data_IF_910315189491
#
_entry.id   IF_910315189491
#
_cell.length_a   1.000
_cell.length_b   1.000
_cell.length_c   1.000
_cell.angle_alpha   90.00
_cell.angle_beta   90.00
_cell.angle_gamma   90.00
#
_symmetry.space_group_name_H-M   'P 1'
#
loop_
_entity.id
_entity.type
_entity.pdbx_description
1 polymer ?
#
# COMPACT_ATOMS: atom_id res chain seq x y z
N UNK A 1 -4.65 18.36 -2.28
CA UNK A 1 -2.62 19.07 -1.33
C UNK A 1 -2.98 18.78 0.07
N UNK A 2 -1.98 17.59 0.61
CA UNK A 2 -1.58 17.67 1.88
C UNK A 2 -0.16 18.36 2.02
N UNK A 3 -0.80 19.84 2.52
CA UNK A 3 0.26 20.57 3.00
C UNK A 3 -0.15 20.53 4.34
N UNK A 4 0.94 20.16 5.52
CA UNK A 4 1.42 20.75 6.70
C UNK A 4 0.58 19.35 7.86
N UNK A 5 1.19 18.21 7.62
CA UNK A 5 1.46 17.41 8.95
C UNK A 5 2.14 18.12 10.59
N UNK A 6 0.77 19.44 10.75
CA UNK A 6 0.91 19.47 12.22
C UNK A 6 -0.16 18.44 12.84
N UNK A 7 -0.27 17.84 13.82
CA UNK A 7 -0.46 16.97 14.86
C UNK A 7 -1.89 17.63 14.77
N UNK A 8 -2.67 16.99 13.93
CA UNK A 8 -3.81 18.00 13.20
C UNK A 8 -4.93 16.60 14.25
N UNK A 9 -5.88 17.36 15.00
CA UNK A 9 -7.39 16.85 15.76
C UNK A 9 -8.21 15.62 15.38
N UNK A 10 -7.96 16.12 13.89
CA UNK A 10 -9.15 15.35 12.88
C UNK A 10 -8.40 13.83 12.58
N UNK A 11 -7.06 13.65 12.62
CA UNK A 11 -6.07 11.78 12.69
C UNK A 11 -6.09 11.59 13.89
N UNK A 12 -5.89 12.39 14.94
CA UNK A 12 -5.97 11.40 16.70
C UNK A 12 -7.66 10.88 16.47
N UNK A 13 -8.69 11.90 16.15
CA UNK A 13 -10.04 11.53 16.17
C UNK A 13 -10.42 10.15 15.46
N UNK A 14 -9.98 9.98 13.83
CA UNK A 14 -9.97 8.97 12.88
C UNK A 14 -9.43 7.66 13.69
N UNK A 15 -7.55 8.00 14.26
CA UNK A 15 -7.45 6.61 14.80
C UNK A 15 -8.31 6.45 16.29
N UNK A 16 -8.82 7.22 17.05
CA UNK A 16 -9.66 6.98 17.60
C UNK A 16 -11.26 6.07 17.69
N UNK A 17 -11.65 6.35 16.45
CA UNK A 17 -12.88 5.93 15.80
C UNK A 17 -12.38 4.08 15.29
N UNK A 18 -11.03 4.44 14.65
CA UNK A 18 -10.62 3.29 13.71
C UNK A 18 -10.25 1.94 14.78
N UNK A 19 -9.55 2.45 16.03
CA UNK A 19 -9.58 1.37 17.20
C UNK A 19 -10.78 1.00 17.86
N UNK A 20 -11.95 1.68 17.87
CA UNK A 20 -13.05 1.08 18.67
C UNK A 20 -13.89 0.61 16.99
N UNK A 21 -13.45 0.14 16.14
CA UNK A 21 -14.06 -0.74 15.23
C UNK A 21 -13.14 -2.28 15.24
N UNK A 22 -13.66 -3.13 16.15
CA UNK A 22 -12.79 -4.42 15.62
C UNK A 22 -13.12 -5.46 14.42
N UNK A 23 -13.93 -4.64 13.40
CA UNK A 23 -13.72 -5.66 12.39
C UNK A 23 -12.53 -4.28 11.23
N UNK A 24 -12.05 -5.31 10.78
CA UNK A 24 -10.73 -4.88 9.77
C UNK A 24 -11.28 -4.24 8.56
N UNK A 25 -12.21 -4.15 7.74
CA UNK A 25 -12.53 -3.42 6.84
C UNK A 25 -13.13 -1.99 7.35
N UNK A 26 -13.24 -1.55 8.51
CA UNK A 26 -13.91 -0.48 8.54
C UNK A 26 -12.88 0.67 9.33
N UNK A 27 -11.79 0.01 9.82
CA UNK A 27 -10.33 0.63 10.48
C UNK A 27 -10.02 1.17 9.06
N UNK A 28 -9.49 0.65 7.83
CA UNK A 28 -8.84 1.06 6.89
C UNK A 28 -10.06 1.79 6.13
N UNK A 29 -11.20 1.82 5.74
CA UNK A 29 -11.52 3.25 5.38
C UNK A 29 -12.06 4.30 6.00
N UNK A 30 -11.91 4.32 7.48
CA UNK A 30 -11.62 5.28 8.14
C UNK A 30 -10.36 6.10 8.45
N UNK A 31 -9.13 5.55 7.87
CA UNK A 31 -8.07 5.96 7.92
C UNK A 31 -7.72 6.39 6.63
N UNK A 32 -8.74 5.80 5.91
CA UNK A 32 -8.27 6.37 4.43
C UNK A 32 -8.97 7.65 4.11
N UNK A 33 -9.86 7.69 5.03
CA UNK A 33 -10.88 9.10 4.53
C UNK A 33 -12.15 9.29 3.98
N UNK A 34 -12.35 7.26 3.26
CA UNK A 34 -13.01 7.33 2.82
C UNK A 34 -14.45 7.27 3.64
N UNK A 35 -14.67 7.09 4.79
CA UNK A 35 -15.69 7.19 5.84
C UNK A 35 -15.24 8.41 6.96
N UNK A 36 -16.27 9.14 7.23
CA UNK A 36 -16.21 10.25 8.12
C UNK A 36 -16.55 9.99 9.21
N UNK A 37 -15.43 10.35 10.32
CA UNK A 37 -15.34 9.97 11.63
C UNK A 37 -16.76 9.71 12.44
N UNK A 38 -17.55 10.72 12.07
CA UNK A 38 -19.23 10.36 12.57
C UNK A 38 -19.85 10.06 12.00
N UNK A 39 -19.93 8.43 12.49
CA UNK A 39 -20.95 7.58 12.18
C UNK A 39 -22.30 7.64 11.73
N UNK A 40 -22.48 9.00 12.46
CA UNK A 40 -24.10 8.79 11.58
C UNK A 40 -24.32 8.97 10.46
N UNK A 41 -23.00 9.62 9.56
CA UNK A 41 -23.05 9.96 8.50
C UNK A 41 -22.34 8.93 7.20
N UNK A 42 -22.65 7.91 8.00
CA UNK A 42 -21.75 7.00 7.04
C UNK A 42 -23.05 6.48 5.95
N UNK A 43 -24.15 6.20 6.24
CA UNK A 43 -25.34 5.64 5.12
C UNK A 43 -25.50 6.67 3.69
N UNK A 44 -25.32 7.98 3.80
CA UNK A 44 -25.37 8.79 3.53
C UNK A 44 -24.06 9.19 2.57
N UNK A 45 -22.88 8.75 2.86
CA UNK A 45 -21.90 9.03 2.66
C UNK A 45 -21.27 7.64 1.43
N UNK A 46 -21.53 6.82 2.19
CA UNK A 46 -21.59 5.46 1.31
C UNK A 46 -22.42 5.30 -0.26
N UNK A 47 -23.87 5.95 0.41
CA UNK A 47 -25.02 5.74 -0.99
C UNK A 47 -23.97 6.66 -2.43
N UNK A 48 -23.93 7.96 -1.61
CA UNK A 48 -23.58 9.00 -2.36
C UNK A 48 -22.09 8.42 -3.23
N UNK A 49 -21.04 8.06 -3.02
CA UNK A 49 -19.74 7.10 -3.14
C UNK A 49 -20.07 6.17 -4.08
N UNK A 50 -20.98 5.10 -3.46
CA UNK A 50 -21.21 4.17 -4.58
C UNK A 50 -22.03 4.38 -5.64
N UNK A 51 -23.11 5.43 -5.64
CA UNK A 51 -24.02 5.83 -6.76
C UNK A 51 -22.88 6.66 -7.44
N UNK A 52 -21.58 7.24 -7.27
CA UNK A 52 -20.75 7.73 -8.10
C UNK A 52 -20.09 6.43 -8.83
N UNK A 53 -19.53 5.68 -8.28
CA UNK A 53 -18.56 4.53 -8.63
C UNK A 53 -19.65 4.16 -10.15
N UNK A 54 -20.87 3.59 -9.63
CA UNK A 54 -21.87 3.43 -10.48
C UNK A 54 -21.74 4.34 -11.96
N UNK A 55 -21.96 5.89 -12.02
CA UNK A 55 -21.58 6.68 -13.01
C UNK A 55 -20.54 6.35 -13.98
N UNK A 56 -19.51 6.60 -12.95
CA UNK A 56 -17.63 6.13 -13.64
C UNK A 56 -17.88 4.40 -14.15
N UNK A 57 -18.59 3.34 -13.58
CA UNK A 57 -18.89 2.54 -14.28
C UNK A 57 -19.50 2.94 -16.10
N UNK A 58 -20.68 3.38 -16.13
CA UNK A 58 -21.30 3.36 -17.26
C UNK A 58 -20.16 4.69 -18.17
N UNK A 59 -19.78 5.52 -17.81
CA UNK A 59 -19.00 6.41 -18.84
C UNK A 59 -17.70 5.70 -18.94
N UNK A 60 -16.89 5.32 -18.22
CA UNK A 60 -15.68 4.40 -18.62
C UNK A 60 -15.33 3.32 -18.79
N UNK A 61 -16.13 2.91 -18.73
CA UNK A 61 -15.99 1.27 -19.23
C UNK A 61 -16.39 0.99 -20.85
N UNK A 62 -17.20 1.94 -21.58
CA UNK A 62 -17.14 1.73 -23.08
C UNK A 62 -16.03 2.67 -23.93
N UNK A 63 -15.75 1.62 -24.72
CA UNK A 63 -14.18 1.85 -25.48
C UNK A 63 -12.84 2.03 -24.69
N UNK A 64 -12.67 0.80 -24.12
CA UNK A 64 -11.06 0.66 -23.45
C UNK A 64 -9.85 0.87 -24.39
N UNK A 65 -9.15 1.43 -23.85
CA UNK A 65 -8.03 1.29 -24.68
C UNK A 65 -7.37 0.21 -24.84
N UNK A 66 -6.59 -0.30 -26.12
CA UNK A 66 -6.16 -1.92 -26.28
C UNK A 66 -4.62 -2.28 -25.41
N UNK A 67 -3.96 -1.44 -25.26
CA UNK A 67 -3.00 -1.49 -24.49
C UNK A 67 -2.96 -1.65 -22.97
N UNK A 68 -3.55 -0.95 -22.33
CA UNK A 68 -3.31 -0.90 -20.71
C UNK A 68 -4.26 -1.87 -20.42
N UNK A 69 -5.23 -2.05 -21.17
CA UNK A 69 -6.60 -3.72 -20.52
C UNK A 69 -5.47 -4.88 -21.14
N UNK A 70 -4.88 -5.17 -22.22
CA UNK A 70 -3.88 -6.13 -22.22
C UNK A 70 -3.21 -6.24 -20.92
N UNK A 71 -1.93 -5.35 -20.56
CA UNK A 71 -2.05 -5.37 -19.59
C UNK A 71 -2.49 -5.94 -18.22
N UNK A 72 -3.86 -5.24 -17.44
CA UNK A 72 -4.58 -5.46 -16.85
C UNK A 72 -5.23 -7.04 -16.67
N UNK A 73 -5.69 -7.41 -17.99
CA UNK A 73 -6.06 -8.44 -18.11
C UNK A 73 -5.40 -9.19 -17.77
N UNK A 74 -3.89 -9.27 -17.97
CA UNK A 74 -3.24 -10.50 -17.68
C UNK A 74 -2.67 -10.30 -16.29
N UNK A 75 -2.71 -9.24 -15.76
CA UNK A 75 -2.02 -8.90 -14.64
C UNK A 75 -3.71 -9.22 -13.37
N UNK A 76 -4.58 -8.86 -13.96
CA UNK A 76 -5.77 -9.47 -13.03
C UNK A 76 -5.56 -11.32 -12.83
N UNK A 77 -5.58 -11.65 -14.07
CA UNK A 77 -5.37 -13.10 -14.40
C UNK A 77 -4.58 -13.94 -13.54
N UNK A 78 -3.38 -13.36 -12.72
CA UNK A 78 -2.05 -13.77 -12.05
C UNK A 78 -2.31 -13.41 -10.98
N UNK A 79 -3.32 -12.56 -10.35
CA UNK A 79 -3.28 -12.17 -9.14
C UNK A 79 -3.18 -13.43 -8.37
N UNK A 80 -2.56 -14.07 -7.33
CA UNK A 80 -2.97 -14.69 -6.13
C UNK A 80 -3.58 -16.08 -6.59
N UNK A 81 -3.14 -16.61 -7.67
CA UNK A 81 -3.73 -18.06 -8.75
C UNK A 81 -4.01 -18.90 -7.72
N UNK A 82 -3.51 -19.18 -6.49
CA UNK A 82 -3.33 -19.99 -5.42
C UNK A 82 -4.29 -19.66 -4.55
N UNK A 83 -5.27 -18.86 -4.78
CA UNK A 83 -6.59 -18.56 -3.87
C UNK A 83 -7.62 -18.25 -5.06
N UNK A 84 -8.62 -19.55 -4.74
CA UNK A 84 -9.98 -19.73 -5.02
C UNK A 84 -10.91 -18.45 -5.51
N UNK A 85 -10.36 -17.41 -4.74
CA UNK A 85 -11.40 -16.16 -4.14
C UNK A 85 -10.63 -15.31 -5.50
N UNK A 86 -9.52 -15.13 -5.52
CA UNK A 86 -9.23 -14.24 -6.90
C UNK A 86 -9.39 -15.67 -8.76
N UNK A 87 -9.24 -16.78 -8.69
CA UNK A 87 -9.82 -17.36 -9.46
C UNK A 87 -11.37 -16.95 -10.13
N UNK A 88 -12.16 -16.56 -9.13
CA UNK A 88 -13.56 -16.74 -9.44
C UNK A 88 -13.61 -15.29 -10.70
N UNK A 89 -14.13 -15.70 -11.49
CA UNK A 89 -14.53 -14.61 -12.68
C UNK A 89 -15.33 -13.04 -12.73
N UNK A 90 -15.69 -13.58 -11.63
CA UNK A 90 -17.11 -12.43 -10.93
C UNK A 90 -16.02 -11.34 -9.86
N UNK A 91 -14.98 -11.74 -9.14
CA UNK A 91 -13.74 -11.48 -8.56
C UNK A 91 -12.33 -10.28 -9.56
N UNK A 92 -12.46 -11.16 -10.36
CA UNK A 92 -11.35 -10.84 -11.73
C UNK A 92 -11.99 -9.69 -12.37
N UNK A 93 -13.15 -9.83 -12.58
CA UNK A 93 -14.33 -9.26 -13.24
C UNK A 93 -14.54 -7.50 -12.62
N UNK A 94 -14.13 -7.47 -11.05
CA UNK A 94 -14.43 -6.54 -10.32
C UNK A 94 -13.28 -5.55 -10.48
N UNK A 95 -12.06 -6.71 -10.32
CA UNK A 95 -10.54 -5.77 -10.18
C UNK A 95 -10.32 -4.98 -11.67
N UNK A 96 -11.21 -5.53 -12.28
CA UNK A 96 -10.24 -5.17 -13.58
C UNK A 96 -11.38 -4.28 -14.18
N UNK A 97 -12.61 -4.06 -13.28
CA UNK A 97 -13.15 -2.64 -13.65
C UNK A 97 -12.93 -1.62 -13.21
N UNK A 98 -12.16 -1.92 -11.83
CA UNK A 98 -11.57 -0.83 -10.82
C UNK A 98 -10.05 -0.38 -11.25
N UNK A 99 -9.13 -1.22 -11.80
CA UNK A 99 -8.38 -0.75 -12.71
C UNK A 99 -8.55 -0.13 -13.81
N UNK A 100 -9.08 -0.12 -14.19
CA UNK A 100 -9.78 0.60 -16.25
C UNK A 100 -9.94 1.78 -15.54
N UNK A 101 -11.41 1.63 -14.71
CA UNK A 101 -11.57 3.32 -14.21
C UNK A 101 -10.54 3.92 -13.54
N UNK A 102 -9.85 3.51 -12.37
CA UNK A 102 -8.57 4.23 -11.84
C UNK A 102 -7.41 4.73 -12.89
N UNK A 103 -6.98 3.86 -13.76
CA UNK A 103 -6.78 4.51 -14.76
C UNK A 103 -6.78 5.65 -15.73
N UNK A 104 -8.47 5.54 -16.10
CA UNK A 104 -8.79 6.57 -17.28
C UNK A 104 -8.88 8.20 -15.51
N UNK A 105 -9.07 8.28 -14.81
CA UNK A 105 -9.77 8.78 -14.03
C UNK A 105 -8.10 9.86 -13.31
N UNK A 106 -7.21 8.99 -14.00
CA UNK A 106 -6.17 9.39 -13.07
C UNK A 106 -4.41 8.88 -14.23
N UNK A 107 -4.86 10.08 -14.87
CA UNK A 107 -4.47 9.89 -16.66
C UNK A 107 -2.43 10.19 -16.25
N UNK A 108 -2.12 10.85 -14.77
CA UNK A 108 -0.77 11.09 -15.09
C UNK A 108 -0.40 10.03 -14.06
N UNK A 109 -0.81 8.97 -13.77
CA UNK A 109 -0.36 7.72 -12.90
C UNK A 109 -0.58 6.63 -14.23
N UNK A 110 -1.86 6.43 -14.33
CA UNK A 110 -2.40 5.29 -14.68
C UNK A 110 -2.04 4.07 -14.05
N UNK A 111 -2.42 2.71 -14.97
CA UNK A 111 -2.62 1.69 -14.47
C UNK A 111 -1.32 1.53 -14.24
N UNK A 112 0.01 1.12 -13.41
CA UNK A 112 1.44 0.32 -13.39
C UNK A 112 1.60 -0.64 -13.03
N UNK A 113 2.03 -2.06 -13.73
CA UNK A 113 1.89 -3.61 -13.53
C UNK A 113 2.58 -3.19 -11.98
N UNK A 114 1.47 -3.79 -11.19
CA UNK A 114 1.72 -4.70 -9.67
C UNK A 114 0.70 -3.87 -9.01
N UNK A 115 -0.31 -2.65 -8.88
CA UNK A 115 -1.27 -1.80 -8.19
C UNK A 115 -2.50 -2.96 -8.63
N UNK A 116 -2.35 -3.86 -9.26
CA UNK A 116 -3.24 -5.63 -8.58
C UNK A 116 -3.32 -5.59 -7.31
N UNK A 117 -1.69 -5.85 -7.14
CA UNK A 117 -1.42 -6.67 -5.74
C UNK A 117 -1.81 -5.82 -4.72
N UNK A 118 -1.58 -4.41 -4.94
CA UNK A 118 -2.10 -3.13 -3.57
C UNK A 118 -3.65 -3.39 -3.67
N UNK A 119 -4.25 -3.68 -4.57
CA UNK A 119 -5.89 -3.85 -5.09
C UNK A 119 -6.43 -4.66 -3.98
N UNK A 120 -5.35 -6.11 -4.00
CA UNK A 120 -6.14 -7.55 -3.77
C UNK A 120 -6.38 -7.35 -2.37
N UNK A 121 -5.56 -6.84 -1.42
CA UNK A 121 -5.78 -6.97 -0.07
C UNK A 121 -7.17 -6.35 0.39
N UNK A 122 -7.49 -4.64 -0.63
CA UNK A 122 -8.83 -4.05 -0.25
C UNK A 122 -9.67 -4.84 -0.43
N UNK A 123 -9.89 -5.29 -1.93
CA UNK A 123 -11.16 -5.88 -2.05
C UNK A 123 -11.58 -7.26 -1.42
N UNK A 124 -10.65 -8.16 -1.38
CA UNK A 124 -10.09 -9.35 -0.55
C UNK A 124 -11.44 -9.41 0.96
N UNK A 125 -11.11 -8.23 1.70
CA UNK A 125 -11.22 -7.75 2.87
C UNK A 125 -12.63 -7.14 2.97
N UNK A 126 -12.72 -6.91 2.22
CA UNK A 126 -14.40 -5.42 1.99
C UNK A 126 -15.21 -6.38 1.27
N UNK A 127 -14.58 -7.82 0.23
CA UNK A 127 -15.95 -8.59 -0.55
C UNK A 127 -16.03 -9.43 0.99
N UNK A 128 -15.31 -9.71 1.46
CA UNK A 128 -15.78 -10.97 2.66
C UNK A 128 -16.40 -10.62 4.31
N UNK A 129 -16.75 -9.05 4.10
CA UNK A 129 -17.51 -8.28 5.04
C UNK A 129 -18.91 -9.55 5.56
N UNK A 130 -19.10 -9.38 6.47
CA UNK A 130 -19.99 -10.18 7.84
C UNK A 130 -21.57 -9.37 6.99
N UNK A 131 -21.47 -8.28 6.97
CA UNK A 131 -22.69 -7.32 6.41
C UNK A 131 -22.40 -7.55 4.63
N UNK A 132 -23.74 -8.62 4.40
CA UNK A 132 -24.03 -8.75 2.94
C UNK A 132 -24.20 -7.43 2.22
N UNK A 133 -24.87 -6.29 2.97
CA UNK A 133 -24.86 -5.12 1.76
C UNK A 133 -23.50 -4.83 1.93
N UNK A 134 -22.99 -4.42 2.67
CA UNK A 134 -21.40 -4.06 2.44
C UNK A 134 -20.16 -5.03 1.48
N UNK A 135 -20.67 -6.19 1.57
CA UNK A 135 -19.97 -7.26 0.64
C UNK A 135 -20.77 -7.27 -0.94
N UNK A 136 -21.90 -6.45 -1.11
CA UNK A 136 -22.35 -6.59 -2.26
C UNK A 136 -21.82 -5.47 -3.38
N UNK A 137 -21.75 -4.65 -2.54
CA UNK A 137 -20.90 -2.92 -2.77
C UNK A 137 -19.57 -2.75 -2.52
N UNK A 138 -18.82 -3.80 -2.07
CA UNK A 138 -17.43 -4.07 -1.95
C UNK A 138 -16.03 -3.48 -3.31
N UNK A 139 -16.99 -3.97 -4.32
CA UNK A 139 -16.81 -3.07 -5.62
C UNK A 139 -16.52 -1.57 -5.51
N UNK A 140 -17.74 -1.07 -5.48
CA UNK A 140 -17.59 0.49 -5.23
C UNK A 140 -16.08 0.84 -4.25
N UNK A 141 -16.76 0.37 -2.95
CA UNK A 141 -15.65 0.84 -1.37
C UNK A 141 -14.44 0.58 -1.89
N UNK A 142 -14.35 -0.43 -2.28
CA UNK A 142 -12.65 -0.75 -2.70
C UNK A 142 -12.07 0.06 -3.68
N UNK A 143 -12.70 1.12 -4.43
CA UNK A 143 -12.19 1.84 -5.46
C UNK A 143 -11.95 3.09 -5.05
N UNK A 144 -12.76 3.76 -4.24
CA UNK A 144 -12.17 4.59 -3.55
C UNK A 144 -11.62 4.21 -2.46
N UNK A 145 -11.25 3.52 -1.55
CA UNK A 145 -10.34 3.20 -0.57
C UNK A 145 -8.43 3.12 -1.21
N UNK A 146 -8.52 2.21 -2.81
CA UNK A 146 -7.47 2.58 -3.60
C UNK A 146 -7.01 3.76 -3.81
N UNK A 147 -7.92 4.60 -4.33
CA UNK A 147 -7.77 5.94 -4.78
C UNK A 147 -7.24 6.70 -3.91
N UNK A 148 -7.86 6.46 -2.54
CA UNK A 148 -6.81 7.37 -1.39
C UNK A 148 -5.43 6.72 -1.10
N UNK A 149 -6.23 5.56 -1.15
CA UNK A 149 -4.28 4.91 -1.12
C UNK A 149 -3.14 5.23 -1.97
N UNK A 150 -3.23 5.18 -3.07
CA UNK A 150 -2.64 5.58 -3.82
C UNK A 150 -1.97 6.82 -3.84
N UNK A 151 -3.16 7.62 -3.39
CA UNK A 151 -2.95 9.11 -3.59
C UNK A 151 -1.65 9.36 -2.69
N UNK A 152 -1.22 8.61 -1.64
CA UNK A 152 -0.44 9.04 -0.28
C UNK A 152 0.99 8.59 -0.85
N UNK A 153 0.80 7.79 -2.33
CA UNK A 153 2.21 7.21 -2.89
C UNK A 153 2.57 7.51 -4.26
N UNK A 154 1.64 8.01 -4.80
CA UNK A 154 1.41 8.56 -6.23
C UNK A 154 2.41 9.13 -7.04
N UNK A 155 3.76 10.15 -6.31
CA UNK A 155 4.83 9.99 -6.77
C UNK A 155 5.56 8.88 -7.52
N UNK A 156 5.55 8.11 -6.23
CA UNK A 156 6.36 6.75 -6.79
C UNK A 156 6.08 5.71 -8.05
N UNK A 157 4.85 6.35 -8.28
CA UNK A 157 4.15 5.63 -9.58
C UNK A 157 4.33 6.63 -11.10
N UNK A 158 4.63 8.15 -10.70
CA UNK A 158 4.75 8.74 -11.68
C UNK A 158 6.03 8.62 -12.49
N UNK A 159 6.13 7.98 -13.58
CA UNK A 159 7.18 7.65 -14.41
C UNK A 159 7.75 8.82 -14.89
N UNK A 160 7.86 10.20 -15.01
CA UNK A 160 8.15 10.95 -15.21
C UNK A 160 8.91 11.79 -13.70
N UNK A 161 8.68 11.50 -12.65
CA UNK A 161 8.91 11.77 -11.43
C UNK A 161 9.92 11.09 -11.33
N UNK A 162 10.14 9.80 -11.53
CA UNK A 162 11.63 8.60 -11.15
C UNK A 162 13.04 9.02 -11.08
N UNK A 163 13.69 10.09 -11.76
CA UNK A 163 14.49 11.34 -11.45
C UNK A 163 14.62 12.38 -10.47
N UNK A 164 13.65 12.85 -10.40
CA UNK A 164 12.89 13.49 -9.53
C UNK A 164 13.58 13.60 -8.03
N UNK A 165 13.12 14.50 -7.00
CA UNK A 165 13.46 14.68 -5.44
C UNK A 165 12.41 13.77 -4.75
N UNK A 166 11.79 13.60 -5.57
CA UNK A 166 10.38 13.15 -4.81
C UNK A 166 9.68 11.39 -5.56
N UNK A 167 10.56 10.88 -6.64
CA UNK A 167 10.11 10.00 -7.27
C UNK A 167 10.34 8.52 -6.68
N UNK A 168 10.55 6.92 -7.01
CA UNK A 168 10.66 6.03 -6.38
C UNK A 168 12.03 6.50 -6.47
N UNK A 169 13.41 6.65 -7.21
CA UNK A 169 14.62 6.31 -6.89
C UNK A 169 15.07 7.56 -5.72
N UNK A 170 14.35 8.84 -5.27
CA UNK A 170 14.69 9.29 -3.89
C UNK A 170 14.08 8.60 -2.98
N UNK A 171 12.80 7.74 -3.16
CA UNK A 171 12.33 7.40 -1.97
C UNK A 171 13.37 6.08 -1.46
N UNK A 172 14.21 5.42 -2.15
CA UNK A 172 14.99 4.42 -2.39
C UNK A 172 16.26 4.72 -1.65
N UNK A 173 16.52 5.88 -2.06
CA UNK A 173 17.92 6.61 -1.22
C UNK A 173 17.47 7.41 0.40
N UNK A 174 16.04 7.37 0.28
CA UNK A 174 15.85 7.81 1.45
C UNK A 174 16.06 7.05 2.72
N UNK A 175 15.29 5.19 1.95
CA UNK A 175 15.10 4.23 2.60
C UNK A 175 16.98 3.87 2.88
N UNK A 176 17.85 4.08 2.18
CA UNK A 176 19.21 3.82 2.65
C UNK A 176 20.03 4.54 3.49
N UNK A 177 19.38 5.54 3.43
CA UNK A 177 19.85 7.23 4.56
C UNK A 177 19.41 6.87 5.54
N UNK A 178 18.32 6.50 5.64
CA UNK A 178 17.21 5.60 7.24
C UNK A 178 18.16 4.63 7.80
N UNK A 179 18.78 3.39 6.39
CA UNK A 179 19.08 2.61 7.47
C UNK A 179 20.42 3.11 7.97
N UNK A 180 21.39 3.87 7.32
CA UNK A 180 22.75 4.52 7.67
C UNK A 180 22.79 5.19 8.51
N UNK A 181 21.50 5.82 9.12
CA UNK A 181 21.30 6.75 10.34
C UNK A 181 21.20 5.50 11.61
N UNK A 182 20.66 4.48 11.09
CA UNK A 182 20.45 3.51 12.59
C UNK A 182 21.15 2.54 12.75
N UNK A 183 21.96 1.89 11.87
CA UNK A 183 22.36 0.87 11.49
C UNK A 183 23.90 1.01 10.55
N UNK A 184 24.66 2.06 10.87
CA UNK A 184 25.40 2.26 9.91
C UNK A 184 26.39 0.96 9.53
N UNK A 185 26.82 0.05 10.81
CA UNK A 185 27.51 -1.51 10.18
C UNK A 185 26.67 -2.00 9.28
N UNK A 186 25.35 -2.14 9.50
CA UNK A 186 24.27 -3.15 8.88
C UNK A 186 24.70 -2.21 7.28
N UNK A 187 24.56 -0.80 6.88
CA UNK A 187 24.23 -0.18 5.91
C UNK A 187 25.60 -0.38 4.87
N UNK A 188 26.46 0.00 5.75
CA UNK A 188 28.02 0.07 4.96
C UNK A 188 28.16 -1.89 4.63
N UNK A 189 27.47 -3.05 4.86
CA UNK A 189 27.92 -4.34 5.10
C UNK A 189 26.92 -4.72 3.55
N UNK A 190 25.64 -4.00 3.49
CA UNK A 190 24.94 -4.52 2.11
C UNK A 190 25.71 -3.28 1.17
N UNK A 191 25.50 -1.96 1.78
CA UNK A 191 25.93 -1.43 0.00
C UNK A 191 27.28 -1.07 -0.30
N UNK A 192 28.01 -1.07 0.59
CA UNK A 192 29.67 -1.12 0.16
C UNK A 192 30.37 -2.24 0.10
N UNK A 193 30.00 -3.25 0.87
CA UNK A 193 31.06 -4.58 1.14
C UNK A 193 30.58 -5.78 0.09
N UNK A 194 28.99 -5.79 0.43
CA UNK A 194 28.35 -7.08 -0.65
C UNK A 194 27.42 -6.31 -1.94
N UNK A 195 27.25 -4.96 -2.28
CA UNK A 195 26.78 -4.28 -2.61
C UNK A 195 25.12 -4.20 -3.60
N UNK A 196 24.61 -4.93 -2.16
CA UNK A 196 23.66 -4.78 -2.13
C UNK A 196 22.69 -3.23 -2.18
N UNK A 197 22.05 -2.99 -3.06
CA UNK A 197 21.58 -2.22 -3.05
C UNK A 197 20.13 -1.97 -2.77
N UNK A 198 19.36 -0.55 -2.60
CA UNK A 198 17.78 -0.54 -2.06
C UNK A 198 16.99 -1.15 -3.49
N UNK A 199 17.15 -0.78 -4.33
CA UNK A 199 16.53 -1.24 -5.82
C UNK A 199 16.49 -2.28 -5.97
N UNK A 200 16.94 -3.57 -5.55
CA UNK A 200 17.49 -4.83 -5.77
C UNK A 200 15.93 -5.65 -4.64
N UNK A 201 15.72 -5.15 -3.37
CA UNK A 201 14.76 -5.58 -2.97
C UNK A 201 13.74 -4.58 -2.50
N UNK A 202 13.89 -3.31 -1.98
CA UNK A 202 12.97 -2.50 -1.83
C UNK A 202 12.15 -1.62 -2.89
N UNK A 203 12.45 -1.77 -4.26
CA UNK A 203 11.70 -1.36 -5.00
C UNK A 203 10.38 -1.61 -4.90
N UNK A 204 10.12 -3.23 -4.98
CA UNK A 204 9.09 -3.87 -4.42
C UNK A 204 8.25 -3.67 -3.33
N UNK A 205 8.86 -3.90 -2.59
CA UNK A 205 8.60 -3.53 -1.28
C UNK A 205 7.70 -1.88 -1.12
N UNK A 206 8.13 -0.90 -2.12
CA UNK A 206 7.20 0.05 -1.49
C UNK A 206 6.49 0.61 -2.50
N UNK A 207 6.75 -0.28 -4.40
CA UNK A 207 6.15 0.17 -4.83
C UNK A 207 4.40 -0.62 -4.76
N UNK A 208 4.50 -2.03 -3.93
CA UNK A 208 3.53 -3.09 -3.72
C UNK A 208 2.93 -2.49 -2.54
N UNK A 209 3.59 -1.79 -1.33
CA UNK A 209 2.95 -1.17 -0.21
C UNK A 209 3.29 -3.17 0.72
N UNK A 210 4.13 -3.46 0.52
CA UNK A 210 4.53 -4.85 1.39
C UNK A 210 3.74 -5.78 0.90
N UNK A 211 2.85 -6.14 0.05
CA UNK A 211 1.24 -6.78 -0.49
C UNK A 211 2.06 -8.36 -1.03
N UNK A 212 3.16 -8.43 -0.78
CA UNK A 212 4.07 -9.30 -1.15
C UNK A 212 4.78 -10.19 -0.36
N UNK A 213 5.13 -9.92 0.39
CA UNK A 213 5.70 -9.67 2.00
C UNK A 213 4.71 -10.56 3.10
N UNK A 214 3.66 -10.23 3.29
CA UNK A 214 3.26 -10.43 3.84
C UNK A 214 1.91 -10.84 3.71
N UNK A 215 1.11 -11.89 4.37
CA UNK A 215 -0.33 -11.86 3.97
C UNK A 215 -1.48 -10.72 4.03
N UNK A 216 -2.55 -10.75 3.65
CA UNK A 216 -3.28 -9.85 3.19
C UNK A 216 -3.86 -9.10 4.77
N UNK A 217 -4.11 -9.90 5.61
CA UNK A 217 -4.75 -9.48 6.97
C UNK A 217 -3.39 -8.99 7.55
N UNK A 218 -2.09 -9.33 7.66
CA UNK A 218 -1.37 -8.35 8.10
C UNK A 218 -1.10 -7.35 7.03
N UNK A 219 -1.28 -7.23 6.00
CA UNK A 219 -1.02 -5.89 5.24
C UNK A 219 -2.02 -4.62 5.82
N UNK A 220 -2.71 -5.48 5.75
CA UNK A 220 -4.46 -4.45 6.41
C UNK A 220 -3.36 -3.86 7.86
N UNK A 221 -2.71 -4.79 8.45
CA UNK A 221 -2.79 -4.66 9.83
C UNK A 221 -1.19 -3.52 9.69
N UNK A 222 -1.11 -3.50 8.74
CA UNK A 222 0.35 -2.86 8.82
C UNK A 222 0.19 -1.54 8.27
N UNK A 223 -1.11 -1.44 7.03
CA UNK A 223 -1.79 0.09 6.36
C UNK A 223 -2.21 0.82 7.26
N UNK A 224 -2.94 -0.18 8.91
CA UNK A 224 -3.81 0.54 9.68
C UNK A 224 -2.11 1.74 10.39
N UNK A 225 -1.22 0.96 10.91
CA UNK A 225 0.10 1.94 10.98
C UNK A 225 0.86 2.72 10.55
N UNK A 226 1.05 2.30 8.94
CA UNK A 226 0.86 3.82 7.85
C UNK A 226 0.10 4.91 7.60
N UNK A 227 -1.35 4.43 7.83
CA UNK A 227 -1.80 5.37 7.27
C UNK A 227 -1.99 6.24 8.92
N UNK A 228 -2.60 5.99 10.20
CA UNK A 228 -2.89 6.16 11.74
C UNK A 228 -1.28 7.46 11.97
N UNK A 229 -0.09 7.34 10.99
CA UNK A 229 0.92 7.86 11.82
C UNK A 229 0.98 9.38 11.57
N UNK A 230 0.84 10.49 12.54
CA UNK A 230 1.54 11.46 12.10
C UNK A 230 2.14 12.28 10.98
N UNK A 231 3.60 11.29 11.19
CA UNK A 231 4.43 11.58 10.17
C UNK A 231 4.08 11.51 8.94
N UNK A 232 2.81 10.97 8.59
CA UNK A 232 2.55 10.31 6.94
C UNK A 232 2.48 9.19 6.68
N UNK A 233 2.18 8.58 5.79
CA UNK A 233 2.09 7.41 5.29
C UNK A 233 3.43 6.92 4.26
N UNK A 234 4.52 7.72 3.35
CA UNK A 234 5.41 7.36 3.12
C UNK A 234 6.61 7.85 3.87
N UNK A 235 6.72 8.29 4.79
CA UNK A 235 7.54 8.21 6.02
C UNK A 235 7.58 6.85 6.89
N UNK A 236 6.27 6.67 7.68
CA UNK A 236 6.19 5.68 7.89
C UNK A 236 6.54 4.19 7.43
N UNK A 237 6.05 4.06 5.94
CA UNK A 237 6.49 2.80 4.98
C UNK A 237 7.84 2.93 5.35
N UNK A 238 8.58 3.57 5.32
CA UNK A 238 9.86 4.55 4.60
C UNK A 238 10.68 3.31 6.37
N UNK A 239 10.32 3.80 7.54
CA UNK A 239 10.75 3.35 8.88
C UNK A 239 10.63 2.19 9.04
N UNK A 240 9.01 1.60 8.38
CA UNK A 240 8.61 -0.37 8.30
C UNK A 240 10.19 -1.16 7.76
N UNK A 241 10.17 -0.61 6.38
CA UNK A 241 10.91 -1.04 5.40
C UNK A 241 12.31 -1.01 6.19
N UNK A 242 12.87 -0.06 6.88
CA UNK A 242 14.44 0.33 7.30
C UNK A 242 14.12 -0.85 9.03
N UNK A 243 12.65 -0.94 9.55
CA UNK A 243 12.86 -2.29 10.42
C UNK A 243 13.14 -3.47 9.96
N UNK A 244 12.44 -3.89 8.82
CA UNK A 244 12.52 -4.83 8.77
C UNK A 244 14.05 -5.59 8.29
N UNK A 245 14.77 -4.48 7.65
CA UNK A 245 16.37 -4.61 7.73
C UNK A 245 16.98 -5.04 8.76
N UNK A 246 16.51 -3.92 9.80
CA UNK A 246 17.41 -4.38 11.12
C UNK A 246 17.03 -5.98 11.99
N UNK A 247 15.45 -6.35 11.47
CA UNK A 247 14.78 -7.60 11.92
C UNK A 247 16.09 -8.75 11.83
N UNK A 248 16.50 -8.76 10.44
CA UNK A 248 16.76 -9.81 9.90
C UNK A 248 18.89 -9.50 10.03
N UNK A 249 19.53 -8.16 10.67
CA UNK A 249 20.52 -8.36 10.59
C UNK A 249 21.43 -8.78 10.41
N UNK A 250 21.43 -9.95 11.70
CA UNK A 250 22.70 -11.01 12.24
C UNK A 250 22.45 -12.03 10.87
N UNK A 251 21.34 -11.90 10.19
CA UNK A 251 21.22 -12.90 9.00
C UNK A 251 21.99 -11.90 7.48
N UNK A 252 21.92 -10.71 7.32
CA UNK A 252 22.81 -10.13 6.68
C UNK A 252 24.01 -10.10 6.71
N UNK A 253 24.29 -9.31 7.67
CA UNK A 253 25.61 -9.20 8.00
C UNK A 253 26.93 -10.53 7.73
N UNK A 254 26.50 -11.78 8.13
CA UNK A 254 26.66 -12.89 7.55
C UNK A 254 26.55 -13.80 6.15
N UNK A 255 25.91 -12.77 5.46
CA UNK A 255 24.99 -13.24 4.13
C UNK A 255 26.53 -12.40 3.01
N UNK A 256 26.58 -13.15 1.99
CA UNK A 256 27.30 -12.74 0.81
C UNK A 256 25.88 -12.35 0.08
N UNK A 257 26.77 -11.47 -1.38
CA UNK A 257 25.36 -10.79 -2.43
C UNK A 257 24.37 -11.94 -2.33
N UNK A 258 24.17 -12.86 -3.14
CA UNK A 258 23.03 -13.89 -3.32
C UNK A 258 22.44 -14.21 -2.30
N UNK A 259 23.10 -14.64 -1.39
CA UNK A 259 21.99 -14.50 0.14
C UNK A 259 21.79 -13.53 0.71
N UNK A 260 22.15 -12.32 1.03
CA UNK A 260 21.37 -11.33 1.42
C UNK A 260 20.06 -11.10 -0.08
N UNK A 261 20.26 -11.36 -1.33
CA UNK A 261 19.08 -11.09 -2.09
C UNK A 261 18.11 -12.19 -2.03
N UNK A 262 17.95 -13.51 -1.82
CA UNK A 262 17.34 -14.30 -1.31
C UNK A 262 16.76 -13.93 -0.26
N UNK A 263 17.55 -13.37 0.85
CA UNK A 263 16.16 -13.21 2.07
C UNK A 263 15.75 -12.35 1.87
N UNK A 264 15.88 -10.93 1.39
CA UNK A 264 15.22 -10.14 1.29
C UNK A 264 13.83 -9.88 0.52
N UNK A 265 14.33 -10.70 -0.80
CA UNK A 265 13.40 -11.27 -2.10
C UNK A 265 12.35 -12.44 -1.21
N UNK A 266 12.48 -12.97 -1.06
CA UNK A 266 11.96 -13.75 0.40
C UNK A 266 11.92 -14.01 1.89
N UNK A 267 11.24 -12.30 2.28
CA UNK A 267 11.48 -12.30 3.55
C UNK A 267 10.67 -13.28 5.04
N UNK A 268 11.33 -13.61 5.75
CA UNK A 268 11.27 -14.52 6.89
C UNK A 268 9.31 -14.21 7.31
N UNK A 269 8.93 -15.22 8.18
CA UNK A 269 7.98 -14.70 8.98
C UNK A 269 8.14 -14.15 10.26
N UNK A 270 7.74 -12.62 10.63
CA UNK A 270 8.20 -12.34 11.40
C UNK A 270 6.68 -11.57 12.32
N UNK A 271 7.07 -11.23 13.38
CA UNK A 271 6.52 -10.73 14.59
C UNK A 271 6.02 -9.42 14.09
N UNK A 272 4.62 -9.10 13.31
CA UNK A 272 4.00 -8.11 13.39
C UNK A 272 4.34 -6.46 14.31
N UNK A 273 3.84 -6.94 15.64
CA UNK A 273 3.84 -6.28 16.34
C UNK A 273 5.57 -5.58 16.97
N UNK A 274 6.10 -6.81 16.92
CA UNK A 274 7.72 -6.43 16.94
C UNK A 274 7.94 -5.62 15.92
N UNK A 275 7.68 -6.09 14.78
CA UNK A 275 8.10 -4.68 13.71
C UNK A 275 7.49 -3.17 13.50
N UNK A 276 6.50 -3.38 13.93
CA UNK A 276 6.26 -1.97 14.86
C UNK A 276 6.48 -1.26 15.41
N UNK A 277 6.91 -1.79 16.52
CA UNK A 277 8.03 -1.17 17.84
C UNK A 277 8.74 -1.05 17.41
N UNK A 278 9.86 -1.54 16.54
CA UNK A 278 10.66 -1.27 16.16
C UNK A 278 11.02 0.01 15.04
N UNK A 279 10.21 0.49 14.03
CA UNK A 279 9.81 0.75 13.34
C UNK A 279 9.43 2.47 13.79
N UNK A 280 8.24 1.99 14.99
CA UNK A 280 8.28 3.41 16.31
C UNK A 280 9.47 3.77 16.35
N UNK A 281 10.23 3.33 16.93
CA UNK A 281 11.79 3.80 17.86
C UNK A 281 13.16 4.27 16.39
N UNK A 282 12.46 4.34 15.21
CA UNK A 282 13.10 4.79 14.37
C UNK A 282 12.60 6.57 13.75
N UNK A 283 11.48 7.06 14.51
CA UNK A 283 10.90 8.28 14.70
C UNK A 283 11.83 9.16 14.56
N UNK A 284 11.82 10.54 14.10
CA UNK A 284 12.27 12.02 13.59
C UNK A 284 12.25 12.59 12.56
N UNK A 285 13.56 13.44 12.48
CA UNK A 285 13.85 13.66 11.17
C UNK A 285 14.26 12.81 9.97
N UNK A 286 12.91 12.81 9.00
CA UNK A 286 13.48 11.61 7.95
C UNK A 286 14.89 12.50 6.69
N UNK A 287 15.61 11.77 6.56
CA UNK A 287 16.66 12.67 5.45
C UNK A 287 16.17 13.12 4.43
N UNK A 288 16.62 14.25 4.17
CA UNK A 288 16.34 15.08 2.84
C UNK A 288 16.49 14.58 1.84
#
# INVERSE_FOLDING_TARGET
>A
TWGSCGDSPALACQMAAARTYDRLCGSVQLLLGYLPTERSLWPYELEKKRSQYSAYKDEFLLNPESEILEQIDRDVKRTHPDKSFFSAKSNQESLRRILIIYSRLYPSVRYVQGMNEVLAPLFYVLKNDLDTSNSTSAEADTFFCFVELISGFKNNYCKHLDNSRVGIRSTLSKLSQLLKKHDEELWRHMEVITKVYPQYYAFRWITLLLTMEFSFNVCIHIWDAILGDPEGPPDTLLRICCAMLILVRKRLLAGDFTANIQLLQHYPQTNIDHLLHIANRLRGTMPS
#
